data_IF_905004434648
#
_entry.id   IF_905004434648
#
_cell.length_a   1.000
_cell.length_b   1.000
_cell.length_c   1.000
_cell.angle_alpha   90.00
_cell.angle_beta   90.00
_cell.angle_gamma   90.00
#
_symmetry.space_group_name_H-M   'P 1'
#
loop_
_entity.id
_entity.type
_entity.pdbx_description
1 polymer ?
#
# COMPACT_ATOMS: atom_id res chain seq x y z
N UNK A 1 23.52 17.51 -9.30
CA UNK A 1 22.11 17.54 -9.48
C UNK A 1 21.42 17.22 -8.43
N UNK A 2 21.98 15.76 -7.53
CA UNK A 2 21.53 15.07 -6.30
C UNK A 2 21.46 16.30 -5.17
N UNK A 3 22.21 16.57 -5.04
CA UNK A 3 22.77 17.73 -3.88
C UNK A 3 22.15 19.14 -4.08
N UNK A 4 21.59 19.72 -5.23
CA UNK A 4 20.96 20.66 -5.07
C UNK A 4 19.83 20.72 -5.10
N UNK A 5 19.32 19.56 -5.24
CA UNK A 5 17.70 19.36 -4.87
C UNK A 5 16.86 19.23 -3.52
N UNK A 6 18.29 19.03 -2.43
CA UNK A 6 18.26 18.94 -1.56
C UNK A 6 18.03 20.59 -0.59
N UNK A 7 18.66 21.25 -1.52
CA UNK A 7 18.49 22.67 -0.79
C UNK A 7 17.26 23.32 -1.14
N UNK A 8 16.40 22.73 -1.67
CA UNK A 8 14.56 23.36 -2.48
C UNK A 8 13.69 23.00 -1.44
N UNK A 9 13.23 23.84 -0.53
CA UNK A 9 12.52 23.84 0.20
C UNK A 9 11.19 22.31 0.00
N UNK A 10 10.79 21.41 0.52
CA UNK A 10 10.15 20.43 0.68
C UNK A 10 8.69 20.55 -0.58
N UNK A 11 7.74 21.40 -0.45
CA UNK A 11 6.89 22.00 -0.62
C UNK A 11 7.08 22.68 -1.91
N UNK A 12 8.13 23.08 -2.31
CA UNK A 12 8.53 23.38 -3.90
C UNK A 12 8.74 21.77 -4.67
N UNK A 13 9.58 21.16 -4.26
CA UNK A 13 10.11 19.79 -4.69
C UNK A 13 8.66 19.27 -4.97
N UNK A 14 7.84 19.22 -4.28
CA UNK A 14 6.43 18.26 -4.21
C UNK A 14 5.44 19.28 -5.40
N UNK A 15 5.34 20.37 -4.96
CA UNK A 15 4.97 21.07 -6.42
C UNK A 15 5.58 20.92 -8.11
N UNK A 16 6.81 20.53 -7.50
CA UNK A 16 7.44 20.80 -9.29
C UNK A 16 7.16 19.33 -9.33
N UNK A 17 7.32 18.18 -8.44
CA UNK A 17 6.78 17.04 -8.95
C UNK A 17 5.45 16.36 -9.04
N UNK A 18 5.15 17.44 -8.52
CA UNK A 18 3.33 16.84 -8.64
C UNK A 18 3.11 17.26 -10.11
N UNK A 19 3.31 18.69 -10.60
CA UNK A 19 3.40 19.16 -12.00
C UNK A 19 3.61 18.10 -13.13
N UNK A 20 5.06 17.75 -13.03
CA UNK A 20 5.67 17.14 -13.92
C UNK A 20 4.92 15.80 -14.02
N UNK A 21 3.71 15.15 -13.07
CA UNK A 21 3.58 14.16 -13.12
C UNK A 21 2.21 13.86 -12.72
N UNK A 22 1.03 14.38 -12.46
CA UNK A 22 -0.21 14.80 -12.53
C UNK A 22 -0.77 15.39 -13.62
N UNK A 23 0.67 16.31 -13.95
CA UNK A 23 0.38 17.26 -15.57
C UNK A 23 -0.70 18.45 -15.04
N UNK A 24 -1.12 18.88 -13.75
CA UNK A 24 -1.70 20.28 -13.57
C UNK A 24 -1.28 21.04 -12.41
N UNK A 25 -1.41 22.68 -12.01
CA UNK A 25 -0.94 23.05 -10.84
C UNK A 25 -1.36 22.76 -9.67
N UNK A 26 -1.02 22.50 -8.64
CA UNK A 26 -1.41 21.62 -7.08
C UNK A 26 -1.75 23.10 -6.28
N UNK A 27 -2.95 22.98 -5.65
CA UNK A 27 -3.41 23.70 -4.88
C UNK A 27 -3.05 23.20 -2.94
N UNK A 28 -2.36 22.76 -2.55
CA UNK A 28 -1.91 22.22 -1.65
C UNK A 28 -2.51 22.71 -0.18
N UNK A 29 -3.08 23.79 0.02
CA UNK A 29 -3.78 24.79 0.75
C UNK A 29 -5.24 24.44 0.47
N UNK A 30 -5.94 24.42 -0.47
CA UNK A 30 -7.29 23.79 -0.65
C UNK A 30 -7.37 22.91 -1.29
N UNK A 31 -6.77 21.71 -0.84
CA UNK A 31 -7.17 20.87 -2.31
C UNK A 31 -8.30 20.23 -2.52
N UNK A 32 -8.65 20.21 -3.57
CA UNK A 32 -9.85 19.74 -4.15
C UNK A 32 -9.76 18.46 -4.91
N UNK A 33 -9.03 18.21 -5.62
CA UNK A 33 -8.70 16.64 -5.62
C UNK A 33 -7.85 15.66 -5.13
N UNK A 34 -8.49 13.82 -5.66
CA UNK A 34 -7.75 13.34 -4.56
C UNK A 34 -6.31 13.24 -4.73
N UNK A 35 -5.30 13.36 -5.50
CA UNK A 35 -4.11 14.08 -5.43
C UNK A 35 -3.44 15.28 -4.63
N UNK A 36 -4.49 15.94 -4.72
CA UNK A 36 -3.75 17.02 -3.99
C UNK A 36 -4.08 17.38 -2.17
N UNK A 37 -5.41 15.87 -2.38
CA UNK A 37 -5.51 15.95 -0.65
C UNK A 37 -4.74 14.73 -0.24
N UNK A 38 -3.76 13.96 -0.82
CA UNK A 38 -3.26 13.25 -0.68
C UNK A 38 -1.41 13.87 -0.21
N UNK A 39 -1.42 15.16 -1.55
CA UNK A 39 -0.66 15.94 -0.81
C UNK A 39 -0.64 16.96 0.75
N UNK A 40 -1.54 17.35 0.47
CA UNK A 40 -1.90 17.76 1.93
C UNK A 40 -1.47 17.15 3.15
N UNK A 41 -2.25 15.75 2.94
CA UNK A 41 -2.18 14.85 3.91
C UNK A 41 -0.51 14.51 4.59
N UNK A 42 0.52 14.29 3.62
CA UNK A 42 1.37 14.34 3.44
C UNK A 42 2.21 15.60 4.57
N UNK A 43 2.06 17.08 4.30
CA UNK A 43 2.32 18.13 4.12
C UNK A 43 1.57 18.30 6.06
N UNK A 44 0.46 17.88 6.36
CA UNK A 44 -0.32 18.12 7.44
C UNK A 44 -0.58 17.44 8.47
N UNK A 45 0.06 16.09 8.10
CA UNK A 45 -0.49 15.21 8.95
C UNK A 45 -0.34 15.19 10.13
N UNK A 46 -1.41 14.50 11.20
CA UNK A 46 -0.75 14.32 12.92
C UNK A 46 -1.48 12.97 13.28
N UNK A 47 -2.16 12.43 12.72
CA UNK A 47 -2.77 11.09 13.31
C UNK A 47 -1.66 10.15 13.73
N UNK A 48 -1.28 9.26 14.89
CA UNK A 48 -0.53 8.89 15.39
C UNK A 48 -0.38 7.43 14.94
N UNK A 49 -1.70 7.28 14.57
CA UNK A 49 -1.75 5.58 13.51
C UNK A 49 -1.42 5.73 12.23
N UNK A 50 -0.87 6.58 11.50
CA UNK A 50 -0.37 6.76 10.44
C UNK A 50 1.19 5.90 10.39
N UNK A 51 2.03 5.90 11.57
CA UNK A 51 3.03 5.49 11.97
C UNK A 51 2.74 4.04 12.35
N UNK A 52 1.56 3.60 13.15
CA UNK A 52 1.47 2.31 13.58
C UNK A 52 1.05 1.56 12.45
N UNK A 53 -0.03 2.12 11.47
CA UNK A 53 -0.59 1.21 10.33
C UNK A 53 0.30 1.16 9.26
N UNK A 54 1.40 1.83 9.17
CA UNK A 54 2.57 2.36 8.14
C UNK A 54 3.54 1.18 8.71
N UNK A 55 4.00 0.80 9.65
CA UNK A 55 4.77 -0.58 10.07
C UNK A 55 4.45 -1.67 9.89
N UNK A 56 5.02 -2.52 9.09
CA UNK A 56 4.16 -3.84 8.52
C UNK A 56 4.08 -5.08 9.74
N UNK A 57 5.11 -4.68 10.86
CA UNK A 57 5.45 -5.42 11.80
C UNK A 57 3.88 -4.72 13.27
N UNK A 58 3.93 -3.19 13.33
CA UNK A 58 2.80 -2.72 14.44
C UNK A 58 1.61 -3.13 14.09
N UNK A 59 1.09 -3.07 12.51
CA UNK A 59 0.11 -3.28 12.25
C UNK A 59 -0.72 -4.63 12.30
N UNK A 60 0.27 -5.59 12.34
CA UNK A 60 -0.66 -6.83 12.49
C UNK A 60 -1.53 -6.74 13.92
N UNK A 61 -0.69 -6.21 15.12
CA UNK A 61 -1.56 -6.24 16.44
C UNK A 61 -2.55 -5.37 16.03
N UNK A 62 -2.39 -3.83 15.29
CA UNK A 62 -3.70 -3.48 15.28
C UNK A 62 -4.34 -4.09 14.25
N UNK A 63 -4.38 -4.52 13.60
CA UNK A 63 -5.55 -5.67 12.69
C UNK A 63 -6.02 -6.74 13.50
N UNK A 64 -5.50 -7.66 14.31
CA UNK A 64 -6.21 -8.70 14.75
C UNK A 64 -6.91 -8.28 16.13
N UNK A 65 -6.59 -7.12 16.70
CA UNK A 65 -7.95 -6.59 17.69
C UNK A 65 -8.60 -6.12 16.98
N UNK A 66 -8.78 -5.85 15.90
CA UNK A 66 -10.25 -5.57 15.36
C UNK A 66 -10.97 -6.48 14.43
N UNK A 67 -10.38 -7.49 13.48
CA UNK A 67 -10.91 -8.33 13.15
C UNK A 67 -10.44 -10.24 13.13
N UNK A 68 -9.37 -9.75 13.75
CA UNK A 68 -8.92 -11.94 14.41
C UNK A 68 -7.85 -11.72 13.84
N UNK A 69 -7.08 -12.31 14.73
CA UNK A 69 -5.61 -13.18 14.28
C UNK A 69 -5.41 -13.77 13.38
N UNK A 70 -6.76 -14.52 12.55
CA UNK A 70 -7.13 -15.28 11.64
C UNK A 70 -6.79 -14.95 10.24
N UNK A 71 -7.20 -13.55 10.65
CA UNK A 71 -6.70 -12.49 8.90
C UNK A 71 -5.49 -12.24 8.92
N UNK A 72 -4.07 -12.66 9.85
CA UNK A 72 -2.55 -12.27 10.14
C UNK A 72 -1.91 -13.24 9.15
N UNK A 73 -0.70 -12.70 8.35
CA UNK A 73 -0.02 -13.10 7.51
C UNK A 73 1.23 -13.59 9.30
N UNK A 74 1.68 -14.83 9.59
CA UNK A 74 2.19 -14.81 10.00
C UNK A 74 3.72 -14.68 9.99
N UNK A 75 4.46 -14.03 10.78
CA UNK A 75 6.05 -13.38 10.88
C UNK A 75 6.47 -14.50 11.33
N UNK A 76 7.64 -14.93 10.40
CA UNK A 76 8.47 -16.26 10.89
C UNK A 76 9.88 -15.93 11.15
N UNK A 77 10.42 -14.32 10.76
CA UNK A 77 11.20 -13.63 11.41
C UNK A 77 11.27 -12.27 11.17
N UNK A 78 11.50 -11.43 12.56
CA UNK A 78 11.45 -10.27 12.53
C UNK A 78 12.77 -9.84 13.55
N UNK A 79 14.06 -9.13 12.32
CA UNK A 79 15.22 -8.79 12.83
C UNK A 79 15.40 -7.47 12.47
N UNK A 80 16.97 -6.66 13.42
CA UNK A 80 17.45 -5.84 13.03
C UNK A 80 18.26 -6.09 11.35
N UNK A 81 18.33 -7.20 11.27
CA UNK A 81 19.27 -7.17 9.19
C UNK A 81 18.83 -9.02 9.51
N UNK A 82 18.80 -9.22 8.59
CA UNK A 82 18.98 -11.21 8.07
C UNK A 82 20.32 -11.50 7.44
N UNK A 83 20.86 -12.50 7.16
CA UNK A 83 22.32 -12.94 7.42
C UNK A 83 21.80 -14.28 6.09
N UNK A 84 22.43 -14.58 4.90
CA UNK A 84 21.99 -15.84 4.17
C UNK A 84 21.85 -17.18 4.46
N UNK A 85 22.83 -17.36 6.18
CA UNK A 85 22.70 -19.13 6.79
C UNK A 85 21.11 -18.77 7.20
N UNK A 86 20.64 -17.21 7.94
CA UNK A 86 19.18 -17.26 8.64
C UNK A 86 18.33 -17.66 7.44
N UNK A 87 18.15 -16.74 6.48
CA UNK A 87 17.34 -17.02 5.24
C UNK A 87 17.09 -18.17 5.04
N UNK A 88 18.37 -18.96 4.24
CA UNK A 88 18.17 -20.61 4.44
C UNK A 88 17.76 -21.64 5.24
N UNK A 89 18.09 -21.16 6.68
CA UNK A 89 17.06 -21.94 7.72
C UNK A 89 15.46 -21.68 7.77
N UNK A 90 15.39 -20.37 7.49
CA UNK A 90 13.96 -19.88 7.25
C UNK A 90 13.19 -20.91 5.85
N UNK A 91 14.02 -21.09 5.14
CA UNK A 91 13.39 -21.59 3.42
C UNK A 91 13.35 -22.70 3.55
N UNK A 92 14.22 -23.76 4.60
CA UNK A 92 14.24 -25.14 4.91
C UNK A 92 13.36 -25.61 5.83
N UNK A 93 13.09 -24.75 6.62
CA UNK A 93 11.49 -24.85 7.75
C UNK A 93 10.01 -24.37 6.90
N UNK A 94 9.68 -23.44 6.44
CA UNK A 94 8.66 -22.93 5.64
C UNK A 94 8.86 -22.53 4.43
N UNK A 95 9.53 -23.02 3.50
CA UNK A 95 8.89 -22.90 1.99
C UNK A 95 9.52 -21.64 1.75
N UNK A 96 9.08 -21.33 0.41
CA UNK A 96 8.86 -19.77 0.41
C UNK A 96 8.36 -18.93 1.02
N UNK A 97 9.28 -17.93 0.86
CA UNK A 97 9.44 -16.43 1.64
C UNK A 97 8.94 -15.13 0.96
N UNK A 98 8.26 -14.82 1.64
CA UNK A 98 8.76 -12.76 1.01
C UNK A 98 9.50 -12.22 2.89
N UNK A 99 10.03 -11.40 1.94
CA UNK A 99 11.17 -10.62 2.37
C UNK A 99 11.15 -9.42 2.35
N UNK A 100 10.99 -8.53 3.58
CA UNK A 100 10.01 -7.17 3.82
C UNK A 100 11.22 -6.38 4.52
N UNK A 101 10.79 -4.91 4.46
CA UNK A 101 11.76 -3.96 5.27
C UNK A 101 9.93 -3.09 5.86
N UNK A 102 10.09 -3.15 7.09
CA UNK A 102 9.01 -2.92 7.67
C UNK A 102 8.52 -1.25 7.98
N UNK A 103 9.20 -0.44 7.08
CA UNK A 103 9.35 0.99 7.11
C UNK A 103 9.37 1.87 6.03
N UNK A 104 8.88 0.69 5.04
CA UNK A 104 9.19 1.35 3.38
C UNK A 104 7.73 0.31 2.77
N UNK A 105 7.02 1.46 1.45
CA UNK A 105 6.20 0.66 1.18
C UNK A 105 7.15 0.72 -0.59
N UNK A 106 8.20 0.04 -0.05
CA UNK A 106 9.07 -0.14 -1.32
C UNK A 106 9.05 -1.78 -2.18
N UNK A 107 10.29 -1.87 -2.51
CA UNK A 107 10.33 -3.36 -3.24
C UNK A 107 10.17 -4.45 -2.10
N UNK A 108 8.98 -5.39 -2.69
CA UNK A 108 9.29 -6.79 -1.69
C UNK A 108 10.30 -7.52 -2.66
N UNK A 109 10.99 -8.23 -1.61
CA UNK A 109 11.91 -9.31 -2.24
C UNK A 109 11.28 -11.30 -2.00
N UNK A 110 11.74 -11.57 -2.72
CA UNK A 110 10.92 -13.00 -2.77
C UNK A 110 12.04 -14.33 -2.45
N UNK A 111 11.80 -15.01 -1.56
CA UNK A 111 12.69 -16.29 -1.55
C UNK A 111 11.84 -17.80 -2.07
N UNK A 112 12.35 -17.94 -3.36
CA UNK A 112 11.67 -19.44 -3.60
C UNK A 112 12.49 -20.65 -2.89
N UNK A 113 12.33 -21.95 -2.40
CA UNK A 113 12.52 -23.06 -1.86
C UNK A 113 13.86 -23.55 -2.73
N UNK A 114 13.77 -23.53 -4.09
CA UNK A 114 14.75 -23.70 -5.13
C UNK A 114 15.69 -22.59 -5.47
N UNK A 115 16.11 -21.81 -4.92
CA UNK A 115 16.77 -20.48 -4.87
C UNK A 115 18.18 -20.78 -4.41
N UNK A 116 19.10 -20.79 -5.57
CA UNK A 116 20.67 -21.12 -4.79
C UNK A 116 21.11 -19.51 -3.95
N UNK A 117 22.17 -19.96 -3.88
CA UNK A 117 23.05 -19.36 -2.70
C UNK A 117 23.30 -17.57 -3.11
N UNK A 118 23.41 -17.43 -4.33
CA UNK A 118 23.69 -16.00 -4.87
C UNK A 118 22.34 -15.13 -4.56
N UNK A 119 21.39 -16.00 -4.95
CA UNK A 119 19.81 -15.44 -5.17
C UNK A 119 19.78 -14.96 -3.17
N UNK A 120 19.78 -15.87 -2.86
CA UNK A 120 19.98 -15.77 -1.37
C UNK A 120 20.70 -14.73 -0.50
N UNK A 121 21.62 -14.67 -1.19
CA UNK A 121 23.02 -13.43 -0.48
C UNK A 121 22.29 -12.06 -1.38
N UNK A 122 22.22 -11.95 -2.39
CA UNK A 122 21.76 -10.70 -3.33
C UNK A 122 20.29 -9.96 -2.74
N UNK A 123 19.14 -10.91 -2.11
CA UNK A 123 18.12 -11.06 -1.30
C UNK A 123 18.15 -10.25 0.23
N UNK A 124 18.87 -10.65 0.55
CA UNK A 124 19.84 -10.60 2.40
C UNK A 124 20.94 -9.15 2.21
N UNK A 125 21.40 -8.75 1.04
CA UNK A 125 21.79 -7.82 1.16
C UNK A 125 20.76 -6.50 0.52
N UNK A 126 20.26 -6.52 -0.69
CA UNK A 126 18.87 -5.79 -1.12
C UNK A 126 18.14 -4.46 0.21
N UNK A 127 17.66 -6.09 1.17
CA UNK A 127 16.90 -5.49 2.11
C UNK A 127 17.88 -4.84 3.31
N UNK A 128 18.80 -5.73 3.35
CA UNK A 128 19.51 -4.94 4.67
C UNK A 128 19.66 -3.40 3.96
N UNK A 129 20.39 -3.11 2.95
CA UNK A 129 20.13 -1.84 2.29
C UNK A 129 19.29 -1.06 2.39
N UNK A 130 18.23 -1.71 2.17
CA UNK A 130 16.67 -0.76 2.36
C UNK A 130 16.54 -0.34 4.08
N UNK A 131 17.25 -0.87 4.57
CA UNK A 131 17.03 -0.72 6.69
C UNK A 131 17.82 0.94 6.52
N UNK A 132 18.72 0.83 5.73
CA UNK A 132 19.27 1.98 5.92
C UNK A 132 18.94 3.27 5.21
N UNK A 133 17.72 3.36 4.51
CA UNK A 133 17.35 4.83 4.05
C UNK A 133 16.03 4.98 4.93
N UNK A 134 15.83 6.26 5.16
CA UNK A 134 14.70 6.72 5.54
C UNK A 134 13.91 7.31 4.39
N UNK A 135 12.94 6.12 4.10
CA UNK A 135 12.11 6.21 3.19
C UNK A 135 10.41 7.33 3.38
N UNK A 136 10.16 7.66 4.57
CA UNK A 136 9.83 9.16 5.30
C UNK A 136 9.70 10.09 4.14
N UNK A 137 11.23 10.81 4.26
CA UNK A 137 12.26 11.52 3.91
C UNK A 137 12.34 11.63 2.24
N UNK A 138 12.41 9.95 1.75
CA UNK A 138 12.98 9.83 0.09
C UNK A 138 11.50 10.19 -0.56
N UNK A 139 10.51 9.90 -0.18
CA UNK A 139 8.95 9.58 -0.37
C UNK A 139 8.11 11.25 0.23
N UNK A 140 8.53 12.09 1.32
CA UNK A 140 8.12 12.75 1.60
C UNK A 140 6.72 12.11 2.05
N UNK A 141 6.86 11.05 2.83
CA UNK A 141 5.60 10.41 3.78
C UNK A 141 5.96 10.23 4.90
N UNK A 142 5.93 11.36 5.72
CA UNK A 142 6.90 11.56 7.17
C UNK A 142 6.40 10.78 7.99
N UNK A 143 5.64 9.87 8.13
CA UNK A 143 4.94 9.12 9.14
C UNK A 143 6.15 7.57 9.06
N UNK A 144 6.64 7.76 8.13
CA UNK A 144 7.25 6.28 7.81
C UNK A 144 8.83 6.58 8.44
N UNK A 145 9.10 8.14 8.83
CA UNK A 145 10.42 7.95 9.25
C UNK A 145 10.24 7.60 10.83
N UNK A 146 8.86 7.85 11.20
CA UNK A 146 9.22 7.13 12.97
C UNK A 146 9.22 6.01 13.09
N UNK A 147 9.05 4.93 12.19
CA UNK A 147 9.21 3.43 11.93
C UNK A 147 10.01 3.18 12.13
N UNK A 148 10.67 2.15 12.85
CA UNK A 148 12.21 1.91 13.45
C UNK A 148 12.61 0.68 12.52
N UNK A 149 13.68 0.93 11.52
CA UNK A 149 13.66 -0.08 10.79
C UNK A 149 13.86 -1.76 11.01
N UNK A 150 13.14 -2.44 10.87
CA UNK A 150 13.43 -3.67 11.05
C UNK A 150 13.07 -4.78 9.54
N UNK A 151 13.91 -5.86 9.39
CA UNK A 151 13.75 -7.12 8.34
C UNK A 151 12.19 -7.67 9.05
N UNK A 152 11.02 -7.68 8.18
CA UNK A 152 9.80 -8.75 8.33
C UNK A 152 10.14 -10.02 7.25
N UNK A 153 10.10 -11.11 7.59
CA UNK A 153 10.02 -12.15 6.80
C UNK A 153 8.33 -13.10 7.15
N UNK A 154 7.97 -13.03 6.05
CA UNK A 154 6.51 -13.89 6.33
C UNK A 154 6.11 -15.36 5.16
N UNK A 155 5.37 -16.07 5.36
CA UNK A 155 5.44 -17.19 4.19
C UNK A 155 4.91 -16.56 3.53
N UNK A 156 5.02 -16.88 2.25
CA UNK A 156 4.32 -16.29 1.13
C UNK A 156 3.12 -17.45 0.23
N UNK A 157 2.11 -16.51 0.49
CA UNK A 157 1.11 -17.28 -0.16
C UNK A 157 0.63 -17.33 -1.15
N UNK A 158 0.21 -18.58 -1.43
CA UNK A 158 -0.19 -19.77 -2.86
C UNK A 158 -1.78 -20.05 -2.90
N UNK A 159 -2.03 -19.61 -3.82
CA UNK A 159 -3.51 -20.65 -4.25
C UNK A 159 -2.85 -22.40 -4.20
N UNK A 160 -3.92 -23.08 -4.23
CA UNK A 160 -4.35 -24.35 -3.93
C UNK A 160 -3.68 -25.19 -5.52
N UNK A 161 -3.59 -24.06 -6.54
CA UNK A 161 -2.97 -24.14 -7.73
C UNK A 161 -1.53 -23.86 -7.85
N UNK A 162 -0.66 -23.78 -6.78
CA UNK A 162 0.60 -23.04 -6.50
C UNK A 162 0.42 -21.70 -7.19
N UNK A 163 -0.53 -20.79 -7.64
CA UNK A 163 -0.18 -19.28 -8.40
C UNK A 163 -0.42 -18.29 -7.01
N UNK A 164 -0.09 -17.11 -7.41
CA UNK A 164 -0.03 -15.98 -6.56
C UNK A 164 -1.51 -15.62 -6.21
N UNK A 165 -1.79 -14.74 -5.40
CA UNK A 165 -3.19 -14.97 -5.06
C UNK A 165 -3.09 -13.41 -5.95
N UNK A 166 -4.72 -13.55 -5.88
CA UNK A 166 -4.82 -12.05 -5.97
C UNK A 166 -5.12 -10.84 -5.22
N UNK A 167 -4.48 -9.51 -5.49
CA UNK A 167 -4.39 -8.70 -4.39
C UNK A 167 -5.53 -7.58 -4.75
N UNK A 168 -6.97 -7.65 -3.73
CA UNK A 168 -7.91 -6.57 -3.50
C UNK A 168 -7.29 -5.49 -3.09
N UNK A 169 -7.68 -4.03 -3.49
CA UNK A 169 -6.92 -3.19 -3.13
C UNK A 169 -8.50 -2.41 -2.70
N UNK A 170 -8.92 -1.82 -1.71
CA UNK A 170 -9.93 -0.93 -1.09
C UNK A 170 -9.76 0.12 -1.01
N UNK A 171 -10.08 1.25 -2.07
CA UNK A 171 -10.00 2.90 -1.60
C UNK A 171 -11.21 3.27 -0.57
N UNK A 172 -11.42 3.07 0.39
CA UNK A 172 -12.40 3.47 1.45
C UNK A 172 -12.42 5.01 1.72
N UNK A 173 -12.89 5.64 1.29
CA UNK A 173 -13.60 6.96 1.77
C UNK A 173 -14.67 6.98 2.98
N UNK A 174 -14.42 7.74 3.82
CA UNK A 174 -15.13 7.82 5.13
C UNK A 174 -15.82 9.07 5.12
N UNK A 175 -17.20 9.60 5.24
CA UNK A 175 -17.77 10.92 5.80
C UNK A 175 -17.42 11.13 6.98
N UNK A 176 -17.59 12.47 7.21
CA UNK A 176 -16.93 12.83 8.56
C UNK A 176 -17.33 12.73 10.08
N UNK A 177 -18.86 12.11 9.88
CA UNK A 177 -19.32 11.81 10.92
C UNK A 177 -19.54 10.40 10.87
N UNK A 178 -18.73 9.70 9.63
CA UNK A 178 -18.67 7.82 9.77
C UNK A 178 -19.80 7.55 9.15
N UNK A 179 -21.16 8.05 9.02
CA UNK A 179 -22.16 7.21 9.18
C UNK A 179 -22.05 6.43 7.60
N UNK A 180 -21.55 7.00 6.77
CA UNK A 180 -21.39 6.48 5.45
C UNK A 180 -20.01 6.33 4.75
N UNK A 181 -19.46 4.98 4.11
CA UNK A 181 -18.96 4.80 3.55
C UNK A 181 -18.74 4.34 2.33
N UNK A 182 -18.10 4.97 1.09
CA UNK A 182 -17.59 4.51 0.13
C UNK A 182 -16.41 4.01 -0.49
N UNK A 183 -16.84 2.64 -1.65
CA UNK A 183 -15.72 1.75 -1.48
C UNK A 183 -15.44 2.05 -2.89
N UNK A 184 -13.90 2.16 -3.56
CA UNK A 184 -13.40 1.69 -4.83
C UNK A 184 -12.93 0.79 -4.64
N UNK A 185 -12.56 -0.42 -5.52
CA UNK A 185 -11.74 -1.64 -5.36
C UNK A 185 -11.27 -1.28 -6.68
N UNK A 186 -9.60 -1.39 -6.54
CA UNK A 186 -8.90 -1.63 -7.41
C UNK A 186 -8.37 -2.80 -7.38
N UNK A 187 -8.21 -3.31 -8.90
CA UNK A 187 -7.55 -4.46 -8.95
C UNK A 187 -6.23 -4.33 -10.01
N UNK A 188 -5.05 -4.92 -9.96
CA UNK A 188 -3.83 -5.07 -10.37
C UNK A 188 -3.86 -6.65 -11.69
N UNK A 189 -4.10 -6.65 -12.69
CA UNK A 189 -3.79 -7.09 -13.69
C UNK A 189 -2.27 -7.25 -14.21
N UNK A 190 -2.00 -8.85 -14.79
CA UNK A 190 -0.08 -8.77 -15.48
C UNK A 190 0.95 -8.47 -15.03
N UNK A 191 0.91 -8.34 -13.40
CA UNK A 191 1.97 -7.86 -13.04
C UNK A 191 2.84 -8.15 -13.42
N UNK A 192 4.03 -8.77 -13.93
CA UNK A 192 5.13 -9.72 -14.44
C UNK A 192 5.09 -9.04 -15.94
N UNK A 193 4.53 -8.55 -16.50
CA UNK A 193 4.45 -8.47 -17.69
C UNK A 193 4.19 -6.98 -18.20
N UNK A 194 2.48 -6.28 -18.63
CA UNK A 194 2.36 -5.05 -18.99
C UNK A 194 1.31 -4.98 -18.09
N UNK A 195 1.52 -4.43 -16.96
CA UNK A 195 0.73 -3.89 -15.77
C UNK A 195 -0.32 -3.30 -16.24
N UNK A 196 -1.57 -3.48 -15.96
CA UNK A 196 -3.05 -3.47 -16.07
C UNK A 196 -3.45 -2.92 -14.63
N UNK A 197 -4.12 -1.76 -14.57
CA UNK A 197 -5.40 -1.82 -13.52
C UNK A 197 -6.73 -1.07 -13.56
N UNK A 198 -7.50 -1.82 -13.13
CA UNK A 198 -9.02 -1.66 -13.25
C UNK A 198 -9.58 -1.02 -12.35
N UNK A 199 -11.19 -0.58 -12.19
CA UNK A 199 -11.16 -0.09 -10.89
C UNK A 199 -12.63 -0.48 -11.19
N UNK A 200 -13.66 -0.34 -9.78
CA UNK A 200 -14.96 -1.06 -9.73
C UNK A 200 -15.84 -0.59 -8.36
N UNK A 201 -16.85 -0.77 -8.93
CA UNK A 201 -17.66 -0.11 -6.88
C UNK A 201 -17.62 -1.01 -6.06
N UNK A 202 -18.68 -1.01 -5.16
CA UNK A 202 -19.04 -1.86 -4.22
C UNK A 202 -19.78 -3.56 -4.63
N UNK A 203 -20.51 -3.23 -5.77
CA UNK A 203 -21.00 -4.36 -6.84
C UNK A 203 -20.42 -4.52 -7.79
N UNK A 204 -18.68 -4.71 -7.76
CA UNK A 204 -18.23 -4.98 -8.44
C UNK A 204 -18.62 -4.29 -10.43
N UNK A 205 -19.71 -3.01 -10.83
CA UNK A 205 -19.28 -2.91 -11.20
C UNK A 205 -18.22 -1.80 -11.85
N UNK A 206 -17.47 -1.94 -13.44
CA UNK A 206 -16.65 -1.10 -13.97
C UNK A 206 -16.82 0.15 -13.73
N UNK A 207 -15.69 0.83 -13.31
CA UNK A 207 -15.48 2.04 -13.79
C UNK A 207 -14.51 2.24 -14.74
N UNK A 208 -14.75 3.68 -15.67
CA UNK A 208 -14.56 3.77 -17.01
C UNK A 208 -12.93 4.86 -16.98
N UNK A 209 -12.13 3.93 -15.91
CA UNK A 209 -10.75 5.43 -15.64
C UNK A 209 -9.52 5.00 -15.66
N UNK A 210 -8.46 5.41 -16.35
CA UNK A 210 -7.09 5.04 -15.70
C UNK A 210 -6.31 5.75 -14.74
N UNK A 211 -5.72 5.24 -13.54
CA UNK A 211 -4.61 5.52 -13.19
C UNK A 211 -3.64 5.00 -12.39
N UNK A 212 -2.66 6.01 -13.23
CA UNK A 212 -1.44 5.64 -13.55
C UNK A 212 -1.13 4.75 -14.84
N UNK A 213 -1.60 3.64 -14.45
CA UNK A 213 -1.74 2.69 -15.52
C UNK A 213 -2.75 2.22 -16.06
N UNK A 214 -2.59 1.70 -17.35
CA UNK A 214 -3.99 1.67 -18.60
C UNK A 214 -4.68 0.54 -17.88
N UNK A 215 -6.02 1.45 -18.52
CA UNK A 215 -7.58 0.68 -17.87
C UNK A 215 -8.22 -0.52 -18.52
N UNK A 216 -8.39 -1.64 -17.90
CA UNK A 216 -8.57 -3.03 -18.74
C UNK A 216 -10.00 -2.86 -18.46
N UNK A 217 -10.95 -2.77 -19.72
CA UNK A 217 -12.33 -3.06 -19.55
C UNK A 217 -13.09 -5.02 -19.17
N UNK A 218 -13.02 -4.93 -18.00
CA UNK A 218 -13.32 -6.09 -17.89
C UNK A 218 -14.13 -6.10 -16.52
N UNK A 219 -14.70 -7.69 -16.47
CA UNK A 219 -15.63 -8.15 -15.30
C UNK A 219 -14.59 -8.51 -14.29
N UNK A 220 -15.21 -9.10 -13.17
CA UNK A 220 -14.86 -9.64 -11.97
C UNK A 220 -15.48 -10.55 -11.48
N UNK A 221 -15.52 -11.94 -11.42
CA UNK A 221 -16.11 -12.95 -10.74
C UNK A 221 -16.28 -12.29 -9.07
N UNK A 222 -17.61 -12.72 -8.72
CA UNK A 222 -17.22 -12.31 -7.29
C UNK A 222 -16.71 -13.59 -6.26
N UNK A 223 -15.16 -13.28 -5.74
CA UNK A 223 -14.90 -13.98 -5.31
C UNK A 223 -15.70 -14.63 -3.61
N UNK A 224 -15.26 -15.87 -2.99
CA UNK A 224 -16.08 -16.32 -1.81
C UNK A 224 -15.74 -15.20 -0.64
N UNK A 225 -16.32 -14.86 -0.22
CA UNK A 225 -16.47 -14.15 1.14
C UNK A 225 -15.91 -12.66 0.61
N UNK A 226 -16.48 -12.24 -0.44
CA UNK A 226 -16.40 -10.83 -1.06
C UNK A 226 -17.11 -10.30 -0.10
N UNK A 227 -18.29 -10.07 0.51
CA UNK A 227 -18.91 -9.07 1.25
C UNK A 227 -18.00 -8.93 2.52
N UNK A 228 -17.49 -10.00 3.32
CA UNK A 228 -16.31 -9.88 4.52
C UNK A 228 -15.11 -9.53 4.37
N UNK A 229 -14.51 -9.09 2.98
CA UNK A 229 -13.48 -8.74 2.80
C UNK A 229 -13.73 -7.18 2.55
N UNK A 230 -15.29 -6.64 2.04
CA UNK A 230 -15.87 -5.40 2.09
C UNK A 230 -15.82 -4.86 3.77
N UNK A 231 -16.56 -5.55 4.75
CA UNK A 231 -16.89 -5.44 5.59
C UNK A 231 -15.36 -5.01 6.58
N UNK A 232 -14.28 -6.37 6.16
CA UNK A 232 -13.01 -5.63 6.61
C UNK A 232 -12.37 -4.60 6.38
N UNK A 233 -12.21 -4.08 5.38
CA UNK A 233 -11.91 -2.89 4.74
C UNK A 233 -12.66 -1.84 5.33
N UNK A 234 -13.80 -1.69 5.05
CA UNK A 234 -14.75 -0.55 5.89
C UNK A 234 -14.18 -0.20 7.44
N UNK A 235 -13.96 -1.31 8.25
CA UNK A 235 -13.56 -1.70 9.81
C UNK A 235 -12.30 -1.52 9.74
N UNK A 236 -11.14 -1.13 9.07
CA UNK A 236 -10.00 -0.79 9.06
C UNK A 236 -9.74 0.56 8.89
N UNK A 237 -10.85 0.72 7.43
CA UNK A 237 -10.32 2.44 7.62
C UNK A 237 -10.92 3.20 8.23
N UNK A 238 -12.00 2.77 8.76
CA UNK A 238 -12.78 3.59 10.00
C UNK A 238 -12.33 4.96 10.73
N UNK A 239 -10.96 4.40 11.04
CA UNK A 239 -10.50 6.19 12.40
C UNK A 239 -9.77 6.99 10.88
N UNK A 240 -9.72 6.69 10.03
CA UNK A 240 -9.18 7.21 8.59
C UNK A 240 -10.28 8.15 7.63
N UNK A 241 -10.40 9.41 7.32
CA UNK A 241 -11.04 10.04 5.95
C UNK A 241 -10.82 9.10 5.12
N UNK A 242 -9.67 8.57 4.74
CA UNK A 242 -9.26 7.75 3.66
C UNK A 242 -8.36 6.90 3.90
N UNK A 243 -8.51 5.58 3.44
CA UNK A 243 -7.46 4.72 3.18
C UNK A 243 -7.28 3.76 2.26
N UNK A 244 -6.62 3.19 1.43
CA UNK A 244 -6.58 2.16 1.15
C UNK A 244 -6.31 0.78 1.60
N UNK A 245 -6.92 -0.23 1.69
CA UNK A 245 -6.90 -1.80 2.43
C UNK A 245 -6.87 -2.76 1.38
N UNK A 246 -5.80 -3.10 1.65
CA UNK A 246 -4.80 -4.57 0.38
C UNK A 246 -5.17 -5.94 1.60
N UNK A 247 -6.45 -6.58 0.80
CA UNK A 247 -6.61 -7.70 1.09
C UNK A 247 -6.20 -8.91 0.53
N UNK A 248 -6.05 -10.07 0.78
CA UNK A 248 -5.45 -11.26 -0.07
C UNK A 248 -6.67 -12.33 0.09
N UNK A 249 -7.09 -12.87 -0.89
CA UNK A 249 -8.35 -14.28 -0.85
C UNK A 249 -7.78 -15.14 -1.18
N UNK A 250 -7.85 -16.47 -0.26
CA UNK A 250 -7.60 -17.51 -1.12
C UNK A 250 -8.61 -18.42 -0.37
N UNK A 251 -9.55 -18.87 -1.52
CA UNK A 251 -10.65 -19.35 -1.67
C UNK A 251 -11.71 -19.34 -0.47
N UNK A 252 -11.64 -18.18 -0.03
CA UNK A 252 -12.60 -17.60 0.85
C UNK A 252 -12.02 -17.43 2.13
N UNK A 253 -10.52 -17.59 2.17
CA UNK A 253 -9.44 -17.02 3.52
C UNK A 253 -8.77 -16.02 3.12
N UNK A 254 -9.42 -14.80 4.06
CA UNK A 254 -9.09 -13.47 3.73
C UNK A 254 -7.93 -12.98 4.76
N UNK A 255 -6.74 -12.37 4.00
CA UNK A 255 -5.29 -12.42 4.55
C UNK A 255 -5.47 -10.80 4.36
N UNK A 256 -4.85 -9.57 5.54
CA UNK A 256 -4.48 -8.68 5.59
C UNK A 256 -3.30 -8.66 5.04
N UNK A 257 -3.05 -7.47 3.83
CA UNK A 257 -2.19 -7.07 3.10
C UNK A 257 -1.28 -5.88 3.85
N UNK A 258 -1.76 -4.58 3.52
CA UNK A 258 -1.58 -3.41 4.08
C UNK A 258 -2.45 -2.30 4.42
N UNK A 259 -1.67 -0.97 4.98
CA UNK A 259 -3.29 -0.01 4.85
C UNK A 259 -2.12 1.05 4.52
N UNK A 260 -2.81 2.05 3.05
CA UNK A 260 -1.81 2.67 2.42
C UNK A 260 -2.44 4.02 2.70
N UNK A 261 -1.93 5.36 3.03
CA UNK A 261 -2.33 6.78 3.11
C UNK A 261 -2.03 7.51 1.88
N UNK A 262 -0.99 7.01 1.32
CA UNK A 262 -0.44 8.17 0.10
C UNK A 262 -0.06 7.51 -1.16
N UNK A 263 -1.58 6.84 -1.54
CA UNK A 263 -1.35 5.72 -2.87
C UNK A 263 -1.21 6.46 -4.29
N UNK A 264 -0.13 5.98 -5.24
CA UNK A 264 0.72 7.03 -6.30
C UNK A 264 1.38 8.03 -5.38
N UNK A 265 1.97 8.18 -4.07
CA UNK A 265 2.00 9.49 -3.63
C UNK A 265 1.56 10.77 -3.65
N UNK A 266 0.23 10.73 -4.20
CA UNK A 266 -0.95 12.13 -4.52
C UNK A 266 -0.27 12.51 -5.87
N UNK A 267 0.57 11.71 -7.18
CA UNK A 267 0.80 11.92 -8.14
C UNK A 267 0.44 11.70 -9.25
N UNK A 268 -0.77 10.25 -9.20
CA UNK A 268 -0.88 8.94 -10.21
C UNK A 268 -1.71 10.25 -11.31
N UNK A 269 -1.23 10.33 -12.82
CA UNK A 269 -1.92 10.77 -13.42
C UNK A 269 -3.51 9.97 -13.68
N UNK A 270 -4.52 10.55 -14.04
CA UNK A 270 -5.84 10.02 -14.43
C UNK A 270 -6.03 10.29 -15.99
N UNK A 271 -6.41 9.67 -16.36
CA UNK A 271 -7.02 9.23 -17.80
C UNK A 271 -7.79 10.85 -18.13
N UNK A 272 -8.38 11.83 -16.81
CA UNK A 272 -8.97 12.44 -17.04
C UNK A 272 -9.24 13.33 -15.12
N UNK A 273 -8.82 14.93 -15.53
CA UNK A 273 -9.00 15.19 -14.01
C UNK A 273 -10.40 15.30 -13.43
N UNK A 274 -11.23 15.04 -14.37
CA UNK A 274 -12.64 14.58 -13.80
C UNK A 274 -12.52 13.57 -12.74
N UNK A 275 -11.97 12.44 -13.09
CA UNK A 275 -11.96 11.15 -12.13
C UNK A 275 -11.37 11.64 -10.56
N UNK A 276 -10.09 12.50 -11.09
CA UNK A 276 -8.87 12.70 -9.58
C UNK A 276 -9.91 13.77 -8.91
N UNK A 277 -10.61 14.74 -9.43
CA UNK A 277 -11.72 16.11 -8.96
C UNK A 277 -13.05 14.70 -7.92
N UNK A 278 -13.23 13.60 -8.85
CA UNK A 278 -14.54 13.25 -8.34
C UNK A 278 -14.07 12.36 -7.22
N UNK A 279 -13.18 11.38 -7.38
CA UNK A 279 -12.45 11.01 -6.03
C UNK A 279 -12.41 11.29 -4.65
N UNK A 280 -12.00 13.13 -5.23
CA UNK A 280 -10.99 14.04 -4.29
C UNK A 280 -13.12 14.69 -3.55
N UNK A 281 -13.59 14.09 -4.10
CA UNK A 281 -15.25 14.70 -3.56
C UNK A 281 -15.95 13.54 -2.91
N UNK A 282 -15.42 12.15 -2.91
CA UNK A 282 -15.72 11.81 -2.27
C UNK A 282 -14.98 11.42 -0.80
N UNK A 283 -13.82 12.47 -0.70
CA UNK A 283 -12.95 12.70 0.54
C UNK A 283 -13.11 13.97 1.04
N UNK A 284 -13.20 13.98 2.23
CA UNK A 284 -13.42 15.22 2.96
C UNK A 284 -12.33 15.09 4.25
N UNK A 285 -11.51 16.10 4.15
CA UNK A 285 -10.00 16.03 4.99
C UNK A 285 -10.38 15.72 6.50
N UNK A 286 -9.82 15.26 6.68
CA UNK A 286 -10.03 15.06 8.77
C UNK A 286 -9.48 16.63 8.94
N UNK A 287 -9.78 17.29 10.21
CA UNK A 287 -9.68 18.65 10.41
C UNK A 287 -8.29 18.60 10.65
N UNK A 288 -8.16 19.63 10.15
CA UNK A 288 -6.26 20.01 11.38
C UNK A 288 -6.43 19.93 12.69
N UNK A 289 -6.15 18.93 13.14
CA UNK A 289 -6.31 18.76 14.50
C UNK A 289 -4.88 19.46 15.07
#
# INVERSE_FOLDING_TARGET
MKKIYRLVPVGLRERAAFMLRAGYYPQFKKPVTYNQKVNYRKLYWKNPLFVTCSDKIAVKEYVADKIGREHIIDSVFVGDMITPNQAKQLMENYGSLVVKANHNSGPVQFLDKDDGEETIRNVCHNINQQLKEDYGKVKQEPWYSHVKPKVLVERKLRMADGSDPCDYKFHVFNDPDRSRQTVILQMDYDRHKMLHRSFFNESLDWLPFSWKQPCLRTSIVRPPGYDRMLEIAKLLALPFSHARIDLYNIDGSIYFGEITFAHASGRGKFSSIIYDKWLGKLWELDPAI
#
